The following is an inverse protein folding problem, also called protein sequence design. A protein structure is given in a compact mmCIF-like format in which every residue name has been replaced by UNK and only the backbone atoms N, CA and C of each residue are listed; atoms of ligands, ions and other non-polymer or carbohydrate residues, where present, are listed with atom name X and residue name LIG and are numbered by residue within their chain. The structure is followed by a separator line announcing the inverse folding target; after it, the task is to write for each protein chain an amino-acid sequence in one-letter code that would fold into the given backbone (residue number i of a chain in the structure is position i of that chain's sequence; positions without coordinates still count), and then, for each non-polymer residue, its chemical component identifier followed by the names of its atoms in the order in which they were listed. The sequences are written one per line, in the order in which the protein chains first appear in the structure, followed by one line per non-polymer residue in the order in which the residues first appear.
data_IF_601709256576
#
_entry.id   IF_601709256576
#
_cell.length_a   1.000
_cell.length_b   1.000
_cell.length_c   1.000
_cell.angle_alpha   90.00
_cell.angle_beta   90.00
_cell.angle_gamma   90.00
#
_symmetry.space_group_name_H-M   'P 1'
#
loop_
_entity.id
_entity.type
_entity.pdbx_description
1 polymer ?
#
# COMPACT_ATOMS: atom_id res chain seq x y z
N UNK A 1 -38.57 16.33 13.92
CA UNK A 1 -37.45 16.04 13.34
C UNK A 1 -37.30 14.94 12.47
N UNK A 2 -37.61 13.88 13.30
CA UNK A 2 -37.37 12.40 13.16
C UNK A 2 -37.31 12.11 11.84
N UNK A 3 -38.38 12.67 11.35
CA UNK A 3 -38.97 11.70 9.85
C UNK A 3 -38.79 12.36 8.34
N UNK A 4 -37.54 12.93 8.41
CA UNK A 4 -37.02 13.62 7.03
C UNK A 4 -35.29 13.64 7.51
N UNK A 5 -34.62 12.65 8.22
CA UNK A 5 -33.47 11.94 8.11
C UNK A 5 -32.71 11.73 7.20
N UNK A 6 -32.28 12.16 6.13
CA UNK A 6 -31.65 11.95 5.09
C UNK A 6 -30.33 10.93 5.06
N UNK A 7 -29.98 9.50 5.63
CA UNK A 7 -28.94 9.07 5.46
C UNK A 7 -27.73 9.31 4.51
N UNK A 8 -26.57 9.46 4.84
CA UNK A 8 -25.54 9.83 4.22
C UNK A 8 -23.92 8.96 4.49
N UNK A 9 -23.77 8.62 3.54
CA UNK A 9 -22.25 7.77 3.74
C UNK A 9 -21.25 8.22 3.04
N UNK A 10 -20.32 8.04 3.36
CA UNK A 10 -19.03 9.00 2.90
C UNK A 10 -18.13 7.77 2.60
N UNK A 11 -17.23 7.92 1.58
CA UNK A 11 -16.38 7.53 0.77
C UNK A 11 -15.32 7.46 0.32
N UNK A 12 -14.21 7.34 0.26
CA UNK A 12 -13.22 8.06 0.21
C UNK A 12 -11.91 6.74 -0.15
N UNK A 13 -10.84 7.43 -0.93
CA UNK A 13 -10.02 6.81 -1.31
C UNK A 13 -8.39 7.44 -1.29
N UNK A 14 -7.55 6.67 -2.22
CA UNK A 14 -6.27 7.27 -2.49
C UNK A 14 -6.42 8.69 -3.34
N UNK A 15 -7.46 9.15 -4.07
CA UNK A 15 -7.22 10.48 -4.55
C UNK A 15 -7.53 11.42 -3.33
N UNK A 16 -8.11 11.21 -1.69
CA UNK A 16 -8.17 12.37 -1.06
C UNK A 16 -6.70 11.93 0.22
N UNK A 17 -6.29 10.64 0.17
CA UNK A 17 -4.72 10.48 0.74
C UNK A 17 -3.86 10.64 0.70
N UNK A 18 -3.61 10.62 -0.54
CA UNK A 18 -1.98 10.73 -1.22
C UNK A 18 -2.00 12.19 -1.41
N UNK A 19 -2.54 13.00 -0.53
CA UNK A 19 -1.83 14.28 -0.48
C UNK A 19 -0.71 14.63 0.37
N UNK A 20 -0.35 16.18 0.36
CA UNK A 20 0.75 16.39 1.44
C UNK A 20 -0.34 16.70 2.75
N UNK A 21 -1.73 17.22 2.22
CA UNK A 21 -2.60 17.40 3.35
C UNK A 21 -4.23 16.41 3.42
N UNK A 22 -3.54 14.51 3.17
CA UNK A 22 -4.28 13.87 2.98
C UNK A 22 -5.22 13.69 4.25
N UNK A 23 -4.22 13.26 5.46
CA UNK A 23 -4.80 13.28 6.73
C UNK A 23 -5.93 14.00 7.33
N UNK A 24 -5.44 15.40 6.76
CA UNK A 24 -6.61 16.52 7.14
C UNK A 24 -7.84 16.78 6.48
N UNK A 25 -7.87 15.82 5.19
CA UNK A 25 -8.99 16.33 4.26
C UNK A 25 -9.81 14.78 4.64
N UNK A 26 -8.99 13.69 5.35
CA UNK A 26 -9.39 12.35 5.93
C UNK A 26 -10.71 13.42 6.97
N UNK A 27 -9.66 13.94 8.23
CA UNK A 27 -10.77 14.82 9.49
C UNK A 27 -11.94 15.76 8.95
N UNK A 28 -11.88 16.44 7.99
CA UNK A 28 -12.79 17.18 7.66
C UNK A 28 -14.22 16.15 7.05
N UNK A 29 -13.55 15.16 6.14
CA UNK A 29 -14.52 14.27 6.31
C UNK A 29 -15.41 13.40 6.80
N UNK A 30 -14.65 13.30 8.19
CA UNK A 30 -15.27 12.84 9.49
C UNK A 30 -16.44 13.90 10.40
N UNK A 31 -15.89 14.80 10.44
CA UNK A 31 -16.23 16.66 10.28
C UNK A 31 -17.70 16.79 10.26
N UNK A 32 -17.57 16.35 8.80
CA UNK A 32 -18.80 16.27 7.63
C UNK A 32 -19.94 15.55 7.87
N UNK A 33 -19.61 14.42 8.62
CA UNK A 33 -20.45 12.84 9.03
C UNK A 33 -20.92 13.57 10.21
N UNK A 34 -19.92 13.71 10.94
CA UNK A 34 -20.57 14.19 11.89
C UNK A 34 -21.50 15.28 12.76
N UNK A 35 -21.17 16.49 11.95
CA UNK A 35 -22.04 17.56 12.07
C UNK A 35 -23.05 17.40 11.46
N UNK A 36 -23.20 16.85 10.54
CA UNK A 36 -24.80 15.91 9.54
C UNK A 36 -25.19 14.85 10.38
N UNK A 37 -24.78 14.54 11.33
CA UNK A 37 -25.59 13.48 12.26
C UNK A 37 -25.16 11.91 12.10
N UNK A 38 -24.20 11.75 10.48
CA UNK A 38 -24.63 10.42 9.45
C UNK A 38 -23.21 10.04 10.58
N UNK A 39 -23.22 9.61 12.08
CA UNK A 39 -22.34 8.43 12.63
C UNK A 39 -23.24 7.64 13.68
N UNK A 40 -22.64 6.48 13.96
CA UNK A 40 -23.73 5.67 14.82
C UNK A 40 -24.78 4.71 14.44
N UNK A 41 -25.55 5.21 13.40
CA UNK A 41 -26.60 4.38 12.81
C UNK A 41 -26.47 3.47 11.56
N UNK A 42 -27.46 2.56 11.35
CA UNK A 42 -27.41 1.75 9.99
C UNK A 42 -27.41 2.75 8.94
N UNK A 43 -26.61 2.50 7.58
CA UNK A 43 -27.02 3.49 6.43
C UNK A 43 -25.71 4.49 6.54
N UNK A 44 -25.37 4.42 7.25
CA UNK A 44 -24.22 6.00 7.60
C UNK A 44 -23.37 5.68 7.95
N UNK A 45 -21.84 6.52 7.95
CA UNK A 45 -20.70 6.76 8.45
C UNK A 45 -19.85 6.60 7.30
N UNK A 46 -18.10 6.96 7.33
CA UNK A 46 -17.10 7.34 6.76
C UNK A 46 -16.42 6.02 6.32
N UNK A 47 -16.57 5.82 5.62
CA UNK A 47 -16.10 4.40 4.67
C UNK A 47 -14.79 4.60 4.09
N UNK A 48 -13.59 4.30 4.35
CA UNK A 48 -12.27 4.43 3.53
C UNK A 48 -12.59 2.92 2.49
N UNK A 49 -12.16 3.68 1.43
CA UNK A 49 -12.07 2.40 0.16
C UNK A 49 -11.00 1.82 0.40
N UNK A 50 -10.63 0.73 1.08
CA UNK A 50 -9.10 -0.06 0.51
C UNK A 50 -8.41 -0.66 -0.46
N UNK A 51 -7.59 -0.67 -1.12
CA UNK A 51 -7.18 -0.75 -2.47
C UNK A 51 -7.04 -2.47 -2.56
N UNK A 52 -6.42 -2.71 -1.93
CA UNK A 52 -5.00 -3.84 -1.97
C UNK A 52 -6.56 -5.11 -0.78
N UNK A 53 -5.90 -5.90 -1.75
CA UNK A 53 -6.98 -7.13 -1.08
C UNK A 53 -6.21 -7.29 0.42
N UNK A 54 -7.17 -7.67 1.25
CA UNK A 54 -6.40 -7.98 2.85
C UNK A 54 -5.92 -6.82 3.66
N UNK A 55 -5.69 -5.08 2.62
CA UNK A 55 -4.93 -4.02 3.68
C UNK A 55 -5.59 -3.83 4.74
N UNK A 56 -6.94 -4.07 5.23
CA UNK A 56 -7.80 -3.82 6.38
C UNK A 56 -7.22 -4.92 7.74
N UNK A 57 -7.05 -6.15 6.78
CA UNK A 57 -6.33 -7.40 7.63
C UNK A 57 -4.59 -7.11 8.38
N UNK A 58 -4.47 -6.22 7.64
CA UNK A 58 -2.99 -6.33 7.59
C UNK A 58 -2.70 -5.14 8.75
N UNK A 59 -3.32 -3.92 8.56
CA UNK A 59 -3.54 -2.93 9.55
C UNK A 59 -4.10 -3.53 10.86
N UNK A 60 -5.25 -4.35 11.04
CA UNK A 60 -5.55 -5.16 11.91
C UNK A 60 -4.53 -5.98 12.69
N UNK A 61 -3.88 -6.12 12.12
CA UNK A 61 -2.35 -7.18 12.98
C UNK A 61 -1.27 -6.13 13.26
N UNK A 62 -1.64 -5.01 12.94
CA UNK A 62 -0.18 -4.11 13.32
C UNK A 62 0.67 -3.95 12.23
N UNK A 63 0.47 -4.07 11.19
CA UNK A 63 1.55 -3.65 9.74
C UNK A 63 1.89 -2.16 10.12
N UNK A 64 2.01 -1.31 11.67
CA UNK A 64 2.11 -0.38 11.64
C UNK A 64 3.42 -0.19 12.41
N UNK A 65 4.88 0.67 11.93
CA UNK A 65 5.58 0.81 13.17
C UNK A 65 5.12 1.58 14.51
N UNK A 66 4.08 1.62 14.85
CA UNK A 66 3.66 2.58 15.92
C UNK A 66 2.34 1.47 16.75
N UNK A 67 1.72 0.87 16.20
CA UNK A 67 0.83 0.05 16.78
C UNK A 67 1.28 -1.65 16.93
N UNK A 68 0.25 -2.46 18.03
CA UNK A 68 0.10 -3.51 17.99
C UNK A 68 -1.19 -4.24 17.61
N UNK A 69 -1.47 -5.54 17.12
CA UNK A 69 -2.60 -5.89 16.88
C UNK A 69 -3.73 -5.49 17.53
N UNK A 70 -4.76 -5.15 16.88
CA UNK A 70 -5.75 -4.24 17.05
C UNK A 70 -6.30 -2.51 17.54
N UNK A 71 -5.00 -2.06 16.50
CA UNK A 71 -4.74 -0.80 16.90
C UNK A 71 -4.28 -0.21 17.99
N UNK A 72 -3.45 -0.77 18.70
CA UNK A 72 -3.04 -0.27 20.19
C UNK A 72 -1.47 0.00 20.13
N UNK A 73 -1.36 1.37 20.42
CA UNK A 73 -0.03 2.03 20.42
C UNK A 73 0.97 1.20 21.37
N UNK A 74 2.11 1.20 20.21
CA UNK A 74 3.62 1.04 21.36
C UNK A 74 4.13 1.52 22.27
N UNK A 75 3.60 2.48 22.45
CA UNK A 75 4.01 3.44 23.94
C UNK A 75 3.05 2.52 25.27
N UNK A 76 2.02 2.27 24.90
CA UNK A 76 0.97 1.64 25.90
C UNK A 76 1.55 0.60 26.36
N UNK A 77 2.26 1.21 27.97
CA UNK A 77 3.12 -0.04 28.99
C UNK A 77 2.31 -1.35 29.22
N UNK A 78 1.07 -0.79 29.58
CA UNK A 78 -0.38 -1.79 29.78
C UNK A 78 -0.07 -3.15 28.43
N UNK A 79 -0.24 -2.83 26.76
CA UNK A 79 -0.16 -3.59 26.29
C UNK A 79 0.89 -3.99 25.62
N UNK A 80 2.03 -3.20 26.04
CA UNK A 80 3.73 -3.76 25.78
C UNK A 80 3.57 -5.22 26.76
N UNK A 81 3.77 -4.82 28.19
CA UNK A 81 4.20 -5.77 29.02
C UNK A 81 2.68 -6.91 28.91
N UNK A 82 1.87 -6.75 28.97
CA UNK A 82 1.04 -8.07 28.37
C UNK A 82 1.47 -8.97 26.97
N UNK A 83 1.85 -8.10 26.28
CA UNK A 83 2.76 -8.90 24.81
C UNK A 83 3.90 -9.12 24.96
N UNK A 84 5.03 -8.89 25.94
CA UNK A 84 6.08 -9.01 26.25
C UNK A 84 6.03 -10.61 27.31
N UNK A 85 5.46 -10.65 28.56
CA UNK A 85 4.74 -11.82 29.05
C UNK A 85 4.24 -12.80 28.01
N UNK A 86 3.37 -12.79 27.50
CA UNK A 86 3.15 -13.77 26.44
C UNK A 86 3.93 -14.20 25.44
N UNK A 87 4.70 -13.06 25.19
CA UNK A 87 5.84 -14.10 23.96
C UNK A 87 7.28 -13.87 24.72
N UNK A 88 7.51 -13.26 25.84
CA UNK A 88 9.10 -14.22 26.29
C UNK A 88 9.88 -13.46 25.85
N UNK A 89 9.31 -12.04 25.56
CA UNK A 89 10.59 -11.40 25.06
C UNK A 89 10.67 -9.86 25.52
N UNK A 90 11.36 -8.74 25.04
CA UNK A 90 11.69 -7.40 25.49
C UNK A 90 11.36 -7.17 24.07
N UNK A 91 9.67 -5.86 24.21
CA UNK A 91 9.62 -5.06 23.10
C UNK A 91 10.11 -3.65 22.75
N UNK A 92 10.14 -3.04 21.71
CA UNK A 92 10.18 -1.52 21.65
C UNK A 92 9.44 -0.74 22.21
N UNK A 93 9.32 0.24 23.33
CA UNK A 93 8.35 1.40 23.50
C UNK A 93 8.34 2.64 22.53
N UNK A 94 9.34 2.67 21.62
CA UNK A 94 9.27 3.50 20.94
C UNK A 94 8.67 3.18 19.22
N UNK A 95 8.21 3.97 18.62
CA UNK A 95 7.48 3.81 17.28
C UNK A 95 9.06 3.44 16.06
N UNK A 96 8.62 2.66 15.07
CA UNK A 96 9.79 2.47 13.76
C UNK A 96 9.67 3.11 13.15
N UNK A 97 10.14 3.48 11.75
CA UNK A 97 10.65 3.75 11.14
C UNK A 97 9.30 3.87 10.02
N UNK A 98 9.31 4.82 9.27
CA UNK A 98 8.07 4.32 8.25
C UNK A 98 8.95 4.29 6.82
N UNK A 99 8.31 3.93 5.88
CA UNK A 99 8.83 3.76 4.85
C UNK A 99 10.32 4.67 4.15
N UNK A 100 9.54 5.78 4.03
CA UNK A 100 10.30 7.13 3.64
C UNK A 100 11.69 6.90 4.39
N UNK A 101 11.76 6.84 5.86
CA UNK A 101 12.71 7.24 6.88
C UNK A 101 13.36 5.76 7.03
N UNK A 102 13.13 4.62 6.34
CA UNK A 102 13.60 3.66 6.56
C UNK A 102 14.91 3.60 4.80
N UNK A 103 14.23 4.18 3.61
CA UNK A 103 15.13 4.56 2.66
C UNK A 103 16.14 5.69 3.01
N UNK A 104 15.72 6.67 3.67
CA UNK A 104 16.77 8.01 4.29
C UNK A 104 17.88 7.31 5.20
N UNK A 105 17.73 5.95 6.49
CA UNK A 105 18.31 6.02 7.27
C UNK A 105 19.47 4.82 6.45
N UNK A 106 18.36 3.86 5.12
CA UNK A 106 19.58 2.84 4.79
C UNK A 106 20.88 3.42 4.28
N UNK A 107 20.56 4.50 3.51
CA UNK A 107 21.24 5.48 2.63
C UNK A 107 22.46 6.22 3.64
N UNK A 108 22.03 6.38 5.11
CA UNK A 108 23.08 6.84 5.74
C UNK A 108 23.74 5.64 6.80
N UNK A 109 23.18 4.22 6.22
CA UNK A 109 23.89 3.59 6.86
C UNK A 109 23.59 2.89 8.16
N UNK A 110 22.21 3.39 8.99
CA UNK A 110 21.60 2.92 10.14
C UNK A 110 20.92 2.03 10.00
N UNK A 111 19.91 1.84 8.97
CA UNK A 111 18.96 1.11 8.57
C UNK A 111 19.73 -0.21 7.44
N UNK A 112 20.34 -1.63 8.18
CA UNK A 112 21.09 -2.34 7.70
C UNK A 112 20.33 -3.83 7.12
N UNK A 113 19.26 -4.09 7.02
CA UNK A 113 18.64 -5.13 6.89
C UNK A 113 16.76 -4.98 6.13
N UNK A 114 16.26 -5.13 5.37
CA UNK A 114 14.82 -5.30 5.07
C UNK A 114 14.76 -6.69 4.71
N UNK A 115 13.56 -7.36 5.69
CA UNK A 115 12.75 -7.98 5.04
C UNK A 115 11.45 -7.55 4.29
N UNK A 116 11.21 -7.83 3.04
CA UNK A 116 9.69 -7.37 1.98
C UNK A 116 9.15 -8.40 1.92
N UNK A 117 7.93 -8.12 2.07
CA UNK A 117 7.20 -9.42 1.82
C UNK A 117 5.85 -8.86 1.15
N UNK A 118 5.31 -9.25 -0.05
CA UNK A 118 4.36 -9.24 -0.77
C UNK A 118 4.30 -7.98 -0.99
N UNK A 119 5.84 -7.02 -1.53
CA UNK A 119 5.35 -5.65 -2.05
C UNK A 119 6.64 -5.47 -2.89
N UNK A 120 6.24 -4.52 -3.69
CA UNK A 120 7.43 -3.88 -5.00
C UNK A 120 7.88 -2.98 -4.93
N UNK A 121 8.49 -2.81 -3.68
CA UNK A 121 8.78 -0.99 -3.20
C UNK A 121 9.60 -0.29 -4.66
N UNK A 122 10.35 -1.00 -5.06
CA UNK A 122 11.01 -0.01 -5.84
C UNK A 122 10.88 -0.05 -7.26
N UNK A 123 9.19 -0.48 -7.84
CA UNK A 123 8.56 0.95 -8.61
C UNK A 123 7.45 1.13 -7.86
N UNK A 124 7.10 0.83 -6.47
CA UNK A 124 5.41 1.41 -6.26
C UNK A 124 5.86 2.90 -5.69
N UNK A 125 6.91 3.02 -4.89
CA UNK A 125 7.45 4.18 -3.57
C UNK A 125 8.09 5.60 -5.17
N UNK A 126 8.07 6.33 -4.42
CA UNK A 126 8.11 7.66 -5.29
C UNK A 126 9.64 7.81 -5.19
N UNK A 127 10.40 8.95 -6.08
CA UNK A 127 11.44 8.78 -6.69
C UNK A 127 12.33 7.53 -6.82
N UNK A 128 12.16 6.97 -7.60
CA UNK A 128 12.63 5.28 -8.06
C UNK A 128 14.25 5.40 -7.72
N UNK A 129 14.99 6.96 -8.02
CA UNK A 129 15.96 6.71 -8.38
C UNK A 129 16.70 6.75 -6.33
N UNK A 130 16.05 7.40 -5.88
CA UNK A 130 16.05 7.31 -3.76
C UNK A 130 15.87 6.08 -3.69
N UNK A 131 14.66 5.31 -3.94
CA UNK A 131 14.66 3.80 -3.42
C UNK A 131 15.74 3.35 -3.59
N UNK A 132 15.74 2.64 -5.06
CA UNK A 132 17.29 2.21 -5.47
C UNK A 132 18.07 2.06 -4.95
N UNK A 133 18.83 3.40 -4.71
CA UNK A 133 19.98 3.61 -4.38
C UNK A 133 20.42 3.26 -2.45
N UNK A 134 19.07 3.77 -1.68
CA UNK A 134 18.79 3.28 -0.51
C UNK A 134 18.88 1.44 -0.58
N UNK A 135 17.93 0.39 -1.47
CA UNK A 135 18.09 -1.13 -1.59
C UNK A 135 19.35 -1.39 -1.89
N UNK A 136 20.50 -0.77 -2.38
CA UNK A 136 21.82 -1.23 -2.73
C UNK A 136 22.77 -0.53 -1.83
N UNK A 137 22.21 -0.15 -0.71
CA UNK A 137 22.89 0.40 0.20
C UNK A 137 22.69 -0.36 1.29
N UNK A 138 22.16 -1.23 1.51
CA UNK A 138 21.74 -1.88 2.98
C UNK A 138 22.33 -3.30 3.04
N UNK A 139 22.86 -3.89 3.98
CA UNK A 139 23.74 -5.04 3.96
C UNK A 139 23.31 -6.38 3.48
N UNK A 140 21.84 -6.18 4.04
CA UNK A 140 20.80 -7.41 3.77
C UNK A 140 19.49 -6.83 2.92
N UNK A 141 19.16 -7.33 1.62
CA UNK A 141 17.68 -7.89 1.26
C UNK A 141 17.27 -9.06 1.36
N UNK A 142 15.90 -9.39 2.12
CA UNK A 142 15.47 -10.39 1.74
C UNK A 142 13.46 -9.88 1.26
N UNK A 143 13.45 -10.63 -0.12
CA UNK A 143 12.80 -10.55 -0.52
C UNK A 143 11.30 -11.66 -0.61
N UNK A 144 10.62 -11.81 0.07
CA UNK A 144 9.66 -12.58 -0.10
C UNK A 144 7.94 -12.86 -1.10
N UNK A 145 7.75 -13.04 -2.44
CA UNK A 145 7.13 -12.53 -2.89
C UNK A 145 6.87 -14.12 -4.16
N UNK A 146 5.51 -13.62 -4.86
CA UNK A 146 4.95 -14.66 -5.85
C UNK A 146 5.62 -14.73 -6.91
N UNK A 147 6.70 -13.43 -7.37
CA UNK A 147 7.41 -13.60 -8.80
C UNK A 147 8.85 -12.67 -8.39
N UNK A 148 9.77 -12.67 -9.38
CA UNK A 148 10.62 -12.38 -9.27
C UNK A 148 10.56 -10.68 -9.82
N UNK A 149 9.74 -9.51 -8.98
CA UNK A 149 9.86 -8.59 -9.27
C UNK A 149 10.77 -7.01 -9.19
N UNK A 150 10.38 -6.33 -9.12
CA UNK A 150 11.62 -4.90 -9.70
C UNK A 150 12.46 -5.17 -7.93
N UNK A 151 12.04 -4.82 -6.83
CA UNK A 151 12.35 -5.14 -5.89
C UNK A 151 13.72 -6.57 -5.55
N UNK A 152 12.92 -7.37 -6.17
CA UNK A 152 13.89 -8.85 -6.59
C UNK A 152 14.88 -8.65 -6.72
N UNK A 153 15.06 -7.56 -7.80
CA UNK A 153 16.70 -7.35 -8.35
C UNK A 153 17.49 -6.93 -7.65
N UNK A 154 17.24 -5.90 -6.13
CA UNK A 154 18.24 -5.89 -5.51
C UNK A 154 18.17 -6.61 -4.38
N UNK A 155 17.23 -7.79 -3.66
CA UNK A 155 17.69 -8.94 -3.02
C UNK A 155 18.99 -9.50 -2.86
N UNK A 156 19.33 -9.66 -1.80
CA UNK A 156 20.83 -10.81 -1.23
C UNK A 156 19.74 -12.41 -1.00
N UNK A 157 18.51 -12.34 -0.66
CA UNK A 157 18.06 -13.89 -0.90
C UNK A 157 16.11 -13.53 -1.29
N UNK A 158 15.73 -14.29 -2.31
CA UNK A 158 14.69 -14.30 -2.47
C UNK A 158 13.80 -15.87 -1.76
N UNK A 159 13.00 -15.80 -1.26
CA UNK A 159 12.08 -16.76 -0.85
C UNK A 159 10.79 -16.45 -1.57
N UNK A 160 10.26 -17.98 -3.13
CA UNK A 160 9.10 -17.95 -3.22
C UNK A 160 8.01 -18.30 -1.80
N UNK A 161 6.99 -17.11 -2.44
CA UNK A 161 6.09 -16.80 -1.27
C UNK A 161 4.65 -17.91 -1.89
N UNK A 162 3.81 -17.91 -1.65
CA UNK A 162 2.62 -18.77 -2.03
C UNK A 162 1.09 -17.74 -1.86
N UNK A 163 0.74 -18.16 -3.12
CA UNK A 163 -0.60 -17.02 -3.61
C UNK A 163 -1.91 -17.37 -2.47
N UNK A 164 -2.26 -16.68 -2.41
CA UNK A 164 -4.25 -16.57 -2.16
C UNK A 164 -4.80 -18.24 -2.19
N UNK A 165 -4.26 -18.77 -3.32
CA UNK A 165 -4.72 -20.00 -3.85
C UNK A 165 -4.59 -21.54 -3.06
N UNK A 166 -3.34 -20.68 -1.89
CA UNK A 166 -2.36 -22.29 -2.25
C UNK A 166 -2.20 -22.14 -0.62
N UNK A 167 -2.83 -21.06 0.35
CA UNK A 167 -3.02 -21.08 1.44
C UNK A 167 -4.30 -20.92 2.03
N UNK A 168 -4.61 -21.33 3.46
CA UNK A 168 -5.50 -21.22 4.61
C UNK A 168 -4.98 -19.68 5.12
N UNK A 169 -6.62 -19.14 5.90
CA UNK A 169 -6.51 -17.82 6.62
C UNK A 169 -7.69 -17.17 6.86
N UNK A 170 -7.96 -16.04 6.97
CA UNK A 170 -8.62 -14.89 6.96
C UNK A 170 -8.16 -13.78 6.06
N UNK A 171 -9.33 -13.19 5.29
CA UNK A 171 -8.96 -11.49 4.80
C UNK A 171 -9.64 -10.78 5.17
N UNK A 172 -9.61 -9.46 5.67
CA UNK A 172 -10.07 -8.91 5.80
C UNK A 172 -10.67 -7.22 5.24
N UNK A 173 -11.99 -7.48 4.89
CA UNK A 173 -12.15 -5.95 4.31
C UNK A 173 -12.71 -4.68 4.21
N UNK A 174 -12.69 -3.80 3.43
CA UNK A 174 -13.14 -2.38 3.92
C UNK A 174 -13.94 -2.72 5.05
N UNK A 175 -14.75 -2.87 4.91
CA UNK A 175 -16.30 -3.31 6.26
C UNK A 175 -15.84 -4.09 7.21
N UNK A 176 -14.70 -4.18 7.67
CA UNK A 176 -14.01 -4.77 8.38
C UNK A 176 -14.60 -6.87 9.10
N UNK A 177 -15.03 -6.85 7.40
CA UNK A 177 -15.28 -8.03 7.83
C UNK A 177 -14.00 -9.06 7.32
N UNK A 178 -13.89 -10.17 8.55
CA UNK A 178 -12.91 -11.58 8.84
C UNK A 178 -14.02 -12.63 7.76
N UNK A 179 -13.13 -12.68 6.46
CA UNK A 179 -13.61 -13.94 5.59
C UNK A 179 -12.55 -14.91 5.82
N UNK A 180 -13.16 -16.43 5.48
CA UNK A 180 -12.08 -17.26 5.39
C UNK A 180 -10.93 -17.71 3.72
N UNK A 181 -9.99 -17.46 4.15
CA UNK A 181 -9.56 -17.75 2.83
C UNK A 181 -9.04 -19.41 2.75
N UNK A 182 -8.99 -20.50 1.79
CA UNK A 182 -9.21 -21.93 2.52
C UNK A 182 -8.60 -21.92 0.90
N UNK A 183 -7.74 -22.73 0.98
CA UNK A 183 -5.98 -23.01 0.26
C UNK A 183 -6.88 -24.29 -0.91
N UNK A 184 -6.70 -23.82 -2.10
CA UNK A 184 -7.32 -25.08 -3.36
C UNK A 184 -6.14 -26.09 -4.16
N UNK A 185 -5.30 -25.36 -3.74
CA UNK A 185 -3.69 -26.38 -4.18
C UNK A 185 -3.04 -25.93 -3.35
N UNK A 186 -1.87 -26.86 -3.85
CA UNK A 186 -0.63 -26.92 -2.80
C UNK A 186 0.17 -25.82 -2.72
N UNK A 187 1.10 -25.43 -2.09
CA UNK A 187 2.05 -24.37 -2.90
C UNK A 187 3.09 -24.69 -3.64
N UNK A 188 3.26 -24.15 -4.83
CA UNK A 188 4.31 -24.73 -5.27
C UNK A 188 5.55 -24.75 -5.00
N UNK A 189 5.98 -24.29 -4.15
CA UNK A 189 7.33 -23.93 -3.07
C UNK A 189 7.32 -24.66 -2.02
N UNK A 190 6.00 -25.58 -1.85
CA UNK A 190 5.78 -26.71 -0.76
C UNK A 190 5.72 -25.59 0.69
N UNK A 191 5.26 -24.34 0.74
CA UNK A 191 5.19 -23.77 2.08
C UNK A 191 4.08 -22.31 2.18
N UNK A 192 3.27 -22.55 3.05
CA UNK A 192 2.11 -21.62 3.32
C UNK A 192 3.03 -20.17 3.90
N UNK A 193 3.06 -18.75 3.11
CA UNK A 193 3.24 -17.66 3.78
C UNK A 193 4.00 -17.46 5.55
N UNK A 194 3.05 -18.26 5.69
CA UNK A 194 3.05 -17.99 7.53
C UNK A 194 3.97 -18.94 7.91
N UNK A 195 4.42 -19.65 7.61
CA UNK A 195 5.45 -21.40 6.95
C UNK A 195 6.98 -20.43 7.25
N UNK A 196 6.57 -20.13 5.87
CA UNK A 196 8.32 -19.61 5.63
C UNK A 196 8.35 -18.43 7.28
N UNK A 197 7.47 -17.73 7.35
CA UNK A 197 7.72 -16.80 8.44
C UNK A 197 8.04 -17.24 9.66
N UNK A 198 7.54 -18.16 9.98
CA UNK A 198 7.92 -19.36 11.39
C UNK A 198 8.82 -19.92 10.74
N UNK A 199 9.85 -20.47 10.08
CA UNK A 199 11.02 -21.08 9.56
C UNK A 199 12.41 -19.95 9.61
N UNK A 200 11.63 -18.96 9.36
CA UNK A 200 12.71 -17.69 9.49
C UNK A 200 12.95 -17.27 10.79
N UNK A 201 11.72 -16.99 11.73
CA UNK A 201 11.75 -16.79 13.02
C UNK A 201 12.65 -17.73 13.59
N UNK A 202 12.44 -19.35 13.49
CA UNK A 202 13.07 -20.31 13.97
C UNK A 202 14.55 -20.20 14.11
N UNK A 203 15.25 -19.63 12.44
CA UNK A 203 16.37 -19.38 12.15
C UNK A 203 17.00 -18.14 12.87
N UNK A 204 16.21 -17.02 13.25
CA UNK A 204 16.97 -16.31 13.90
C UNK A 204 16.77 -16.03 15.70
N UNK A 205 16.89 -17.72 16.02
CA UNK A 205 16.73 -17.90 17.05
C UNK A 205 15.29 -17.84 18.38
N UNK A 206 13.86 -17.01 17.51
CA UNK A 206 12.78 -16.68 18.04
C UNK A 206 11.96 -18.12 17.67
N UNK A 207 11.66 -19.08 18.84
CA UNK A 207 10.82 -20.26 18.76
C UNK A 207 9.45 -20.25 18.25
N UNK A 208 8.84 -20.50 17.21
CA UNK A 208 7.16 -20.54 16.65
C UNK A 208 7.11 -21.84 16.35
N UNK A 209 5.71 -22.20 16.79
CA UNK A 209 5.67 -24.00 16.53
C UNK A 209 3.94 -23.64 16.07
N UNK A 210 3.58 -23.31 15.03
CA UNK A 210 2.18 -23.55 14.80
C UNK A 210 2.23 -24.62 13.94
N UNK A 211 1.11 -25.05 13.61
CA UNK A 211 0.29 -26.12 12.90
C UNK A 211 -0.72 -25.90 11.65
N UNK A 212 -0.69 -24.51 11.83
CA UNK A 212 -2.76 -24.04 11.30
C UNK A 212 -2.48 -22.82 11.39
N UNK A 213 -2.87 -22.21 10.61
CA UNK A 213 -3.39 -20.35 10.61
C UNK A 213 -4.44 -19.94 11.41
N UNK A 214 -5.34 -21.27 11.77
CA UNK A 214 -6.42 -20.93 12.89
C UNK A 214 -5.74 -21.23 14.89
N UNK A 215 -4.29 -21.48 14.48
CA UNK A 215 -3.26 -21.73 16.26
C UNK A 215 -3.13 -20.11 16.07
N UNK A 216 -2.58 -19.07 14.92
CA UNK A 216 -2.39 -18.22 14.94
C UNK A 216 -3.66 -17.28 15.33
N UNK A 217 -4.44 -17.07 14.80
CA UNK A 217 -5.74 -16.37 15.32
C UNK A 217 -6.22 -16.97 16.29
N UNK A 218 -6.31 -17.94 16.95
CA UNK A 218 -6.33 -18.09 18.79
C UNK A 218 -5.73 -17.50 19.67
N UNK A 219 -4.12 -17.21 19.32
CA UNK A 219 -3.24 -16.56 20.19
C UNK A 219 -3.62 -15.13 19.56
N UNK A 220 -3.94 -14.47 18.24
CA UNK A 220 -4.47 -13.09 17.99
C UNK A 220 -5.73 -12.86 18.91
N UNK A 221 -6.57 -14.03 18.90
CA UNK A 221 -7.77 -13.72 19.70
C UNK A 221 -7.72 -13.51 21.40
N UNK A 222 -6.73 -14.35 21.85
CA UNK A 222 -6.34 -14.38 23.29
C UNK A 222 -6.12 -12.87 23.80
N UNK A 223 -4.67 -12.71 22.61
CA UNK A 223 -4.15 -11.12 23.07
C UNK A 223 -4.79 -9.62 23.03
N UNK A 224 -5.67 -9.86 22.00
CA UNK A 224 -5.81 -8.80 21.81
C UNK A 224 -7.65 -8.40 21.38
N UNK A 225 -8.15 -7.52 22.49
CA UNK A 225 -9.36 -7.60 23.04
C UNK A 225 -10.36 -7.60 21.78
N UNK A 226 -10.37 -6.74 20.54
CA UNK A 226 -10.96 -6.38 19.73
C UNK A 226 -11.12 -7.42 19.31
N UNK A 227 -10.65 -8.90 19.02
CA UNK A 227 -10.60 -10.05 18.58
C UNK A 227 -10.87 -11.40 19.23
N UNK A 228 -11.01 -10.74 20.41
CA UNK A 228 -11.90 -11.85 21.60
C UNK A 228 -12.45 -12.93 20.93
N UNK A 229 -13.41 -12.33 20.38
CA UNK A 229 -14.25 -13.64 20.13
C UNK A 229 -14.50 -14.07 18.70
N UNK A 230 -12.98 -13.79 18.17
CA UNK A 230 -12.85 -14.45 16.45
C UNK A 230 -12.75 -15.65 16.43
N UNK A 231 -12.61 -16.60 16.35
CA UNK A 231 -12.36 -17.87 15.95
C UNK A 231 -12.48 -18.51 14.47
N UNK A 232 -11.91 -20.06 13.93
CA UNK A 232 -12.72 -20.08 12.96
C UNK A 232 -13.72 -20.75 12.77
N UNK A 233 -13.94 -22.22 14.23
CA UNK A 233 -14.94 -22.43 14.01
C UNK A 233 -16.10 -21.59 14.19
N UNK A 234 -16.39 -19.96 14.90
CA UNK A 234 -17.47 -19.40 14.56
C UNK A 234 -17.34 -18.48 13.33
N UNK A 235 -16.57 -18.03 12.93
CA UNK A 235 -16.55 -17.68 11.37
C UNK A 235 -17.02 -18.57 10.25
N UNK A 236 -16.27 -19.76 10.14
CA UNK A 236 -17.37 -20.61 9.77
C UNK A 236 -18.67 -21.27 9.63
N UNK A 237 -18.94 -20.85 11.24
CA UNK A 237 -20.52 -21.28 11.29
C UNK A 237 -20.92 -19.52 10.84
N UNK A 238 -20.83 -18.47 11.08
CA UNK A 238 -21.82 -17.41 10.47
C UNK A 238 -21.35 -16.98 9.02
N UNK A 239 -20.07 -17.59 8.28
CA UNK A 239 -19.60 -17.09 7.04
C UNK A 239 -18.60 -16.07 7.12
N UNK A 240 -18.74 -15.43 7.98
CA UNK A 240 -17.44 -14.11 8.38
C UNK A 240 -18.00 -13.82 9.78
N UNK A 241 -17.27 -12.77 9.89
CA UNK A 241 -17.34 -11.69 11.47
C UNK A 241 -16.98 -10.69 10.96
N UNK A 242 -17.49 -9.12 11.36
CA UNK A 242 -17.07 -8.19 11.71
C UNK A 242 -16.97 -7.56 13.24
N UNK A 243 -15.03 -7.24 13.01
CA UNK A 243 -14.75 -7.05 14.35
C UNK A 243 -14.85 -5.59 14.69
N UNK A 244 -15.37 -5.31 15.38
CA UNK A 244 -14.64 -5.51 17.08
C UNK A 244 -15.86 -6.76 17.14
N UNK A 245 -15.04 -8.38 17.79
CA UNK A 245 -15.94 -9.47 18.23
C UNK A 245 -15.28 -10.00 19.66
N UNK A 246 -16.27 -9.49 20.76
CA UNK A 246 -15.56 -9.83 22.11
C UNK A 246 -16.69 -10.20 22.84
N UNK A 247 -16.78 -9.80 24.03
CA UNK A 247 -17.58 -10.58 25.07
C UNK A 247 -19.24 -9.58 24.97
N UNK A 248 -18.98 -7.98 24.36
CA UNK A 248 -20.13 -6.78 24.23
C UNK A 248 -20.34 -7.18 23.37
N UNK A 249 -20.19 -7.95 21.91
CA UNK A 249 -20.48 -8.06 20.98
C UNK A 249 -20.31 -9.20 20.25
N UNK A 250 -20.52 -10.74 20.51
CA UNK A 250 -20.06 -11.85 20.71
C UNK A 250 -20.26 -12.63 19.02
N UNK A 251 -21.15 -11.93 18.24
CA UNK A 251 -21.61 -11.60 16.97
C UNK A 251 -20.49 -11.20 15.78
N UNK A 252 -20.43 -9.78 16.88
CA UNK A 252 -19.72 -9.11 15.61
C UNK A 252 -19.77 -7.88 15.86
N UNK A 253 -19.66 -6.41 15.37
CA UNK A 253 -20.32 -5.13 15.19
C UNK A 253 -19.84 -4.57 14.10
N UNK A 254 -21.45 -5.19 13.49
CA UNK A 254 -22.05 -4.76 11.96
C UNK A 254 -21.88 -2.81 11.98
N UNK A 255 -22.43 -2.07 13.06
CA UNK A 255 -22.22 -0.70 13.38
C UNK A 255 -21.27 -0.39 14.44
N UNK A 256 -20.39 0.69 13.88
CA UNK A 256 -19.23 1.49 14.78
C UNK A 256 -19.88 2.74 15.44
N UNK A 257 -19.58 3.12 16.82
CA UNK A 257 -19.81 4.33 17.13
C UNK A 257 -21.62 4.54 17.54
N UNK A 258 -22.01 3.74 18.06
CA UNK A 258 -23.54 3.67 18.67
C UNK A 258 -23.77 4.67 19.77
N UNK A 259 -23.28 4.52 20.45
CA UNK A 259 -23.36 5.51 21.30
C UNK A 259 -22.59 6.25 21.82
N UNK A 260 -21.28 6.41 21.53
CA UNK A 260 -19.74 7.13 21.36
C UNK A 260 -19.08 6.57 20.85
N UNK A 261 -17.53 6.97 20.78
CA UNK A 261 -16.59 6.90 20.05
C UNK A 261 -15.46 6.47 21.05
N UNK A 262 -14.67 5.59 20.55
CA UNK A 262 -13.93 5.22 21.72
C UNK A 262 -13.23 5.96 22.65
N UNK A 263 -12.92 6.91 22.15
CA UNK A 263 -12.37 8.34 22.85
C UNK A 263 -12.86 9.37 23.65
N UNK A 264 -14.88 8.59 23.92
CA UNK A 264 -15.91 9.49 24.20
C UNK A 264 -16.28 10.74 23.18
N UNK A 265 -16.34 11.60 23.51
CA UNK A 265 -17.15 12.48 22.72
C UNK A 265 -16.31 12.39 21.63
N UNK A 266 -16.71 12.85 20.03
CA UNK A 266 -16.76 13.19 19.18
C UNK A 266 -15.91 14.74 19.25
N UNK A 267 -14.69 14.98 18.59
CA UNK A 267 -13.87 16.13 18.24
C UNK A 267 -13.66 16.94 16.82
N UNK A 268 -14.25 18.51 16.62
CA UNK A 268 -14.09 18.66 15.37
C UNK A 268 -12.70 19.14 15.34
N UNK A 269 -12.13 18.79 14.39
CA UNK A 269 -10.95 19.28 13.97
C UNK A 269 -11.36 20.67 12.60
N UNK A 270 -10.78 21.75 13.65
CA UNK A 270 -10.56 23.15 12.47
C UNK A 270 -9.65 23.44 11.58
N UNK A 271 -9.36 23.37 10.37
CA UNK A 271 -8.25 23.41 9.68
C UNK A 271 -8.27 24.99 8.34
N UNK A 272 -7.13 25.04 8.84
CA UNK A 272 -7.40 26.22 7.40
C UNK A 272 -6.42 25.31 5.91
N UNK A 273 -7.01 25.84 5.03
CA UNK A 273 -6.76 25.40 3.49
C UNK A 273 -5.08 25.33 3.49
N UNK A 274 -4.07 24.56 3.27
CA UNK A 274 -2.72 24.53 2.88
C UNK A 274 -2.74 23.83 1.67
N UNK A 275 -1.86 24.51 1.15
CA UNK A 275 -1.79 24.42 -0.68
C UNK A 275 -0.54 23.41 -0.37
N UNK A 276 -0.58 22.47 -1.61
CA UNK A 276 1.10 21.65 -1.84
C UNK A 276 2.08 22.24 -1.96
N UNK A 277 3.09 22.01 -1.58
CA UNK A 277 4.53 21.95 -1.75
C UNK A 277 4.89 22.18 -3.52
N UNK A 278 3.73 21.12 -4.15
CA UNK A 278 4.32 20.97 -5.39
C UNK A 278 3.48 21.87 -6.46
N UNK A 279 4.42 23.09 -6.42
CA UNK A 279 3.54 24.67 -7.19
C UNK A 279 4.25 24.51 -8.66
N UNK A 280 3.24 24.56 -9.33
CA UNK A 280 3.40 24.93 -10.97
C UNK A 280 4.36 26.21 -10.57
N UNK A 281 4.85 26.32 -11.96
CA UNK A 281 5.88 27.41 -12.39
C UNK A 281 6.61 27.91 -13.80
N UNK A 282 7.17 28.30 -14.61
CA UNK A 282 7.13 28.45 -15.85
C UNK A 282 8.17 27.27 -16.45
N UNK A 283 8.86 26.76 -15.34
CA UNK A 283 9.99 25.28 -15.85
C UNK A 283 8.61 23.95 -15.94
N UNK A 284 7.86 24.20 -14.68
CA UNK A 284 7.46 22.92 -14.99
C UNK A 284 5.25 23.61 -14.65
N UNK A 285 5.01 24.22 -15.59
CA UNK A 285 3.86 24.40 -16.13
C UNK A 285 1.99 23.56 -15.61
N UNK A 286 2.35 22.61 -16.02
CA UNK A 286 1.47 21.75 -15.71
C UNK A 286 1.35 20.55 -14.39
N UNK A 287 0.07 20.37 -13.67
CA UNK A 287 0.24 19.01 -12.58
C UNK A 287 -0.01 17.84 -13.55
N UNK A 288 0.71 16.46 -13.08
CA UNK A 288 0.25 15.37 -12.91
C UNK A 288 -0.37 14.80 -12.16
N UNK A 289 -0.84 14.33 -12.54
CA UNK A 289 -1.81 13.30 -11.29
C UNK A 289 -1.68 11.29 -12.13
N UNK A 290 -1.31 10.40 -10.66
CA UNK A 290 -1.30 9.10 -11.51
C UNK A 290 -2.42 8.49 -10.31
N UNK A 291 -2.83 7.48 -11.45
CA UNK A 291 -3.97 6.59 -11.46
C UNK A 291 -4.01 5.13 -11.37
N UNK A 292 -4.46 4.46 -11.58
CA UNK A 292 -4.84 2.85 -12.12
C UNK A 292 -6.12 2.59 -12.78
N UNK A 293 -5.54 1.98 -13.95
CA UNK A 293 -6.80 1.35 -15.00
C UNK A 293 -7.76 0.43 -15.03
N UNK A 294 -8.51 -0.38 -14.94
CA UNK A 294 -9.43 -1.45 -14.69
C UNK A 294 -9.05 -2.91 -14.95
N UNK A 295 -7.92 -2.83 -16.10
CA UNK A 295 -6.94 -4.07 -16.43
C UNK A 295 -5.87 -4.51 -15.66
N UNK A 296 -5.55 -3.39 -14.62
CA UNK A 296 -3.97 -3.86 -14.27
C UNK A 296 -4.68 -3.19 -12.56
N UNK A 297 -3.76 -4.40 -11.54
CA UNK A 297 -3.98 -3.84 -10.32
C UNK A 297 -2.76 -3.75 -9.77
N UNK A 298 -2.50 -2.52 -9.15
CA UNK A 298 -1.20 -1.42 -8.12
C UNK A 298 -0.05 -1.55 -9.35
N UNK A 299 0.95 -1.81 -9.14
CA UNK A 299 2.03 -1.99 -9.94
C UNK A 299 2.22 -2.94 -11.37
N UNK A 300 0.98 -4.03 -11.08
CA UNK A 300 1.07 -4.71 -12.62
C UNK A 300 1.39 -6.21 -12.00
N UNK A 301 2.60 -6.09 -10.59
CA UNK A 301 3.38 -7.34 -10.92
C UNK A 301 2.62 -9.10 -11.01
N UNK A 302 1.43 -8.91 -10.78
CA UNK A 302 0.62 -10.45 -11.17
C UNK A 302 -0.62 -9.74 -12.34
N UNK A 303 -0.70 -9.11 -12.40
CA UNK A 303 -1.69 -8.37 -13.41
C UNK A 303 -1.36 -8.35 -15.30
N UNK A 304 0.35 -8.32 -14.68
CA UNK A 304 0.89 -7.97 -16.58
C UNK A 304 0.86 -9.59 -16.70
N UNK A 305 1.39 -10.40 -15.67
CA UNK A 305 1.66 -11.79 -16.00
C UNK A 305 0.16 -12.72 -16.64
N UNK A 306 -1.05 -11.98 -16.87
CA UNK A 306 -2.58 -12.64 -17.41
C UNK A 306 -2.46 -11.94 -18.40
N UNK A 307 -4.04 -12.17 -19.50
CA UNK A 307 -4.49 -11.97 -19.96
C UNK A 307 -4.57 -10.59 -20.17
N UNK A 308 -4.82 -9.41 -19.00
CA UNK A 308 -5.02 -8.24 -18.90
C UNK A 308 -4.01 -7.51 -19.68
N UNK A 309 -2.56 -7.92 -19.48
CA UNK A 309 -1.71 -7.00 -20.47
C UNK A 309 -2.27 -6.82 -21.79
N UNK A 310 -2.93 -7.77 -22.58
CA UNK A 310 -3.49 -7.57 -23.95
C UNK A 310 -4.35 -6.28 -24.14
N UNK A 311 -4.70 -5.92 -22.93
CA UNK A 311 -5.99 -4.49 -23.03
C UNK A 311 -5.00 -3.07 -23.12
N UNK A 312 -4.18 -3.19 -22.11
CA UNK A 312 -3.20 -2.39 -21.92
C UNK A 312 -1.78 -3.08 -21.46
N UNK A 313 -1.05 -2.88 -22.25
CA UNK A 313 0.44 -3.19 -22.50
C UNK A 313 1.43 -2.28 -21.86
N UNK A 314 1.26 -0.83 -22.47
CA UNK A 314 2.26 0.19 -21.39
C UNK A 314 1.43 1.26 -21.12
N UNK A 315 1.75 1.69 -20.31
CA UNK A 315 1.50 3.74 -19.39
C UNK A 315 1.69 4.34 -20.58
N UNK A 316 0.49 5.11 -20.15
CA UNK A 316 0.49 6.08 -21.31
C UNK A 316 0.33 7.70 -20.49
N UNK A 317 0.70 8.69 -21.51
CA UNK A 317 0.10 10.14 -20.55
C UNK A 317 -0.55 10.69 -21.45
N UNK A 318 -1.80 10.78 -20.40
CA UNK A 318 -2.78 11.22 -21.33
C UNK A 318 -2.72 12.69 -20.90
N UNK A 319 -2.64 13.81 -22.40
CA UNK A 319 -2.66 15.13 -22.23
C UNK A 319 -4.44 15.77 -22.98
N UNK A 320 -4.83 16.87 -22.34
CA UNK A 320 -5.69 17.58 -23.19
C UNK A 320 -5.13 17.95 -24.36
N UNK A 321 -6.12 18.10 -25.36
CA UNK A 321 -5.86 18.31 -26.99
C UNK A 321 -5.70 19.95 -27.03
N UNK A 322 -6.12 21.01 -26.21
CA UNK A 322 -5.40 22.25 -26.02
C UNK A 322 -3.74 22.43 -25.63
N UNK A 323 -3.19 21.54 -24.42
CA UNK A 323 -2.01 21.37 -23.79
C UNK A 323 -1.15 20.65 -25.11
N UNK A 324 -1.91 19.53 -25.62
CA UNK A 324 -0.75 19.01 -27.04
C UNK A 324 -0.49 20.09 -27.84
N UNK A 325 -1.68 20.62 -28.19
CA UNK A 325 -1.68 21.50 -29.35
C UNK A 325 -0.43 22.91 -29.25
N UNK A 326 -0.82 23.08 -28.38
CA UNK A 326 0.71 24.66 -27.94
C UNK A 326 2.05 23.77 -27.53
N UNK A 327 2.44 22.48 -27.33
CA UNK A 327 3.22 21.92 -27.24
C UNK A 327 3.98 20.66 -28.54
N UNK A 328 2.89 21.10 -29.94
CA UNK A 328 3.33 20.36 -31.17
C UNK A 328 2.69 18.96 -30.76
N UNK A 329 2.32 18.57 -29.99
CA UNK A 329 2.34 17.05 -29.43
C UNK A 329 0.85 16.22 -30.05
N UNK A 330 1.57 15.54 -30.56
CA UNK A 330 0.34 14.69 -31.43
C UNK A 330 -0.26 12.97 -30.88
N UNK A 331 -1.26 12.52 -31.24
CA UNK A 331 -1.59 11.07 -30.71
C UNK A 331 -0.25 10.32 -30.96
N UNK A 332 -0.09 9.46 -29.88
CA UNK A 332 1.66 8.04 -29.91
C UNK A 332 2.37 8.88 -30.38
N UNK A 333 2.65 10.35 -30.18
CA UNK A 333 3.48 11.00 -29.91
C UNK A 333 4.70 10.09 -28.55
N UNK A 334 6.12 10.16 -28.63
CA UNK A 334 6.72 9.89 -27.73
C UNK A 334 7.00 11.63 -26.56
N UNK A 335 6.46 11.49 -25.41
CA UNK A 335 6.50 12.71 -24.53
C UNK A 335 7.34 12.57 -23.18
N UNK A 336 8.29 13.03 -23.49
CA UNK A 336 9.27 13.19 -22.48
C UNK A 336 8.44 14.04 -21.19
N UNK A 337 8.60 13.44 -19.95
CA UNK A 337 7.58 13.87 -19.13
C UNK A 337 8.75 14.58 -17.37
N UNK A 338 8.99 15.22 -17.41
CA UNK A 338 10.04 16.11 -16.77
C UNK A 338 9.33 17.23 -14.99
N UNK A 339 10.07 16.63 -14.21
CA UNK A 339 10.00 16.92 -13.03
C UNK A 339 11.14 17.39 -11.96
N UNK A 340 10.78 17.44 -10.83
CA UNK A 340 12.08 17.90 -9.95
C UNK A 340 12.79 16.83 -9.44
N UNK A 341 12.13 15.52 -9.14
CA UNK A 341 12.52 14.28 -8.84
C UNK A 341 13.35 13.39 -9.98
N UNK A 342 13.18 13.73 -11.22
CA UNK A 342 13.73 13.26 -12.93
C UNK A 342 12.68 13.44 -13.90
N UNK A 343 13.12 12.40 -14.94
CA UNK A 343 12.51 12.47 -16.62
C UNK A 343 12.17 10.99 -16.54
N UNK A 344 10.67 11.10 -17.72
CA UNK A 344 10.24 9.36 -18.57
C UNK A 344 9.88 10.10 -19.38
N UNK A 345 9.93 8.80 -20.34
CA UNK A 345 9.02 9.57 -21.52
C UNK A 345 7.88 7.91 -21.98
N UNK A 346 7.27 8.92 -22.38
CA UNK A 346 5.64 7.71 -22.37
C UNK A 346 5.19 7.68 -23.90
N UNK A 347 4.27 7.33 -24.16
CA UNK A 347 3.48 7.68 -25.39
C UNK A 347 1.97 8.72 -25.22
N UNK A 348 2.19 9.41 -25.94
CA UNK A 348 0.67 9.98 -25.60
C UNK A 348 -0.59 9.99 -26.28
N UNK A 349 -1.09 9.66 -25.21
CA UNK A 349 -2.77 9.78 -25.57
C UNK A 349 -4.17 11.26 -25.36
N UNK A 350 -4.26 11.69 -26.62
CA UNK A 350 -4.59 12.97 -26.18
C UNK A 350 -6.40 12.93 -26.26
N UNK A 351 -6.60 13.06 -25.24
CA UNK A 351 -7.82 13.06 -24.41
C UNK A 351 -9.02 14.17 -23.59
N UNK A 352 -9.84 14.91 -23.87
CA UNK A 352 -10.79 15.55 -23.25
C UNK A 352 -10.80 15.13 -21.77
N UNK A 353 -10.91 13.77 -21.25
CA UNK A 353 -10.79 13.20 -20.05
C UNK A 353 -10.38 13.95 -18.49
N UNK A 354 -9.23 14.47 -19.39
CA UNK A 354 -8.26 15.30 -18.45
C UNK A 354 -8.49 17.12 -18.11
N UNK A 355 -8.61 17.92 -17.60
CA UNK A 355 -8.83 19.05 -17.95
C UNK A 355 -7.49 19.75 -18.35
N UNK A 356 -7.27 20.85 -19.18
CA UNK A 356 -6.27 21.31 -19.31
C UNK A 356 -5.34 21.95 -18.34
N UNK A 357 -4.29 21.87 -18.03
CA UNK A 357 -3.00 22.17 -17.28
C UNK A 357 -2.96 20.78 -16.39
N UNK A 358 -3.75 19.89 -16.78
CA UNK A 358 -3.21 18.27 -15.84
C UNK A 358 -2.85 17.54 -16.89
N UNK A 359 -2.12 16.73 -16.27
CA UNK A 359 -1.61 15.28 -17.06
C UNK A 359 -2.37 14.06 -16.26
N UNK A 360 -2.30 13.14 -16.31
CA UNK A 360 -2.69 11.87 -16.52
C UNK A 360 -1.49 10.89 -16.67
N UNK A 361 -1.47 9.64 -15.91
CA UNK A 361 -0.44 8.29 -16.29
C UNK A 361 -0.99 7.57 -15.38
N UNK A 362 -0.56 6.44 -15.49
CA UNK A 362 -0.46 5.18 -14.20
C UNK A 362 0.94 4.56 -14.38
N UNK A 363 0.91 3.38 -13.72
CA UNK A 363 2.30 3.32 -13.03
C UNK A 363 2.48 1.48 -13.17
N UNK A 364 1.99 1.08 -13.63
CA UNK A 364 1.78 -0.45 -13.52
C UNK A 364 2.77 -1.37 -14.65
N UNK A 365 3.55 -0.46 -15.31
CA UNK A 365 4.48 -1.03 -16.06
C UNK A 365 5.87 -0.42 -15.81
N UNK A 366 7.03 -1.28 -15.26
CA UNK A 366 7.96 -1.02 -14.83
C UNK A 366 9.13 0.01 -15.47
N UNK A 367 8.91 -0.39 -17.03
CA UNK A 367 9.59 -0.13 -17.93
C UNK A 367 9.35 1.67 -18.34
N UNK A 368 7.85 2.64 -17.65
CA UNK A 368 7.26 3.28 -18.06
C UNK A 368 7.93 4.50 -16.95
N UNK A 369 8.82 3.73 -15.63
CA UNK A 369 9.10 4.71 -14.65
C UNK A 369 8.06 5.92 -14.09
N UNK A 370 7.12 5.71 -13.47
CA UNK A 370 6.38 7.00 -13.80
C UNK A 370 6.80 7.29 -12.46
N UNK A 371 7.18 6.25 -11.38
CA UNK A 371 7.28 7.04 -10.30
C UNK A 371 9.33 7.11 -9.79
N UNK A 372 9.84 7.47 -11.49
CA UNK A 372 10.80 8.68 -11.25
C UNK A 372 10.69 9.79 -11.71
N UNK A 373 9.70 9.93 -11.82
CA UNK A 373 8.92 11.46 -11.83
C UNK A 373 8.18 11.99 -10.54
N UNK A 374 7.62 11.27 -9.46
CA UNK A 374 7.28 11.53 -8.14
C UNK A 374 7.84 12.22 -7.33
N UNK A 375 7.62 12.94 -6.54
CA UNK A 375 8.21 13.64 -5.66
C UNK A 375 8.37 12.85 -4.55
N UNK A 376 9.36 13.48 -3.46
CA UNK A 376 9.32 13.00 -1.77
C UNK A 376 8.29 13.54 -1.05
N UNK A 377 7.38 14.76 -1.28
CA UNK A 377 6.80 15.28 -0.81
C UNK A 377 5.99 14.30 -0.34
N UNK A 378 5.55 14.65 1.08
CA UNK A 378 4.26 13.19 2.11
C UNK A 378 3.61 14.12 3.23
N UNK A 379 2.77 13.34 3.06
CA UNK A 379 1.73 13.44 4.44
C UNK A 379 2.02 14.02 5.78
N UNK A 380 1.91 15.04 6.27
CA UNK A 380 2.53 15.33 7.34
C UNK A 380 2.43 14.47 8.34
N UNK A 381 1.16 13.50 8.27
CA UNK A 381 0.85 13.24 9.78
C UNK A 381 1.49 11.72 9.70
N UNK A 382 1.13 11.23 8.37
CA UNK A 382 1.39 9.66 8.14
C UNK A 382 2.58 9.20 7.22
N UNK A 383 3.38 10.17 6.62
CA UNK A 383 4.45 10.36 5.56
C UNK A 383 3.98 9.15 4.19
N UNK A 384 2.57 9.60 4.10
CA UNK A 384 2.29 9.09 2.54
C UNK A 384 2.07 9.79 1.63
N UNK A 385 3.16 9.19 0.69
CA UNK A 385 3.45 9.82 -0.43
C UNK A 385 2.10 10.77 -1.23
N UNK A 386 2.40 12.07 -1.34
CA UNK A 386 1.82 12.71 -2.96
C UNK A 386 1.95 12.42 -3.52
N UNK A 387 1.14 11.22 -4.50
CA UNK A 387 1.26 10.49 -6.02
C UNK A 387 0.23 11.42 -6.46
N UNK A 388 -0.33 12.14 -6.23
CA UNK A 388 -1.54 13.01 -6.85
C UNK A 388 -1.47 14.04 -7.36
N UNK A 389 -0.28 14.93 -7.08
CA UNK A 389 -0.09 16.26 -7.54
C UNK A 389 1.94 16.12 -7.87
N UNK A 390 1.83 16.40 -8.99
CA UNK A 390 3.53 16.34 -9.05
C UNK A 390 3.72 17.81 -10.80
N UNK A 391 4.09 18.39 -10.02
CA UNK A 391 4.36 19.97 -11.28
C UNK A 391 5.35 19.29 -12.38
N UNK A 392 4.90 19.32 -13.51
CA UNK A 392 5.72 18.39 -14.95
C UNK A 392 5.88 19.63 -16.13
N UNK A 393 6.89 19.42 -16.40
CA UNK A 393 6.67 19.84 -18.28
C UNK A 393 6.64 18.58 -19.03
N UNK A 394 6.48 18.93 -19.92
CA UNK A 394 6.59 17.78 -21.42
C UNK A 394 6.73 18.61 -22.81
N UNK A 395 7.84 17.49 -23.17
CA UNK A 395 8.32 17.85 -24.76
C UNK A 395 8.47 16.43 -25.37
N UNK A 396 7.90 17.14 -26.66
CA UNK A 396 7.77 16.23 -27.78
C UNK A 396 9.27 15.50 -27.59
N UNK A 397 9.81 14.31 -27.94
CA UNK A 397 11.03 13.51 -28.03
C UNK A 397 10.84 12.59 -28.95
N UNK A 398 12.67 12.04 -29.57
CA UNK A 398 12.59 10.66 -30.51
C UNK A 398 13.48 9.51 -29.61
N UNK A 399 13.23 9.96 -28.37
CA UNK A 399 14.33 9.08 -27.44
C UNK A 399 14.10 9.10 -26.30
N UNK A 400 14.02 7.80 -25.69
CA UNK A 400 13.64 7.14 -24.46
C UNK A 400 14.63 8.30 -23.20
N UNK A 401 14.39 8.03 -22.10
CA UNK A 401 15.18 8.68 -21.00
C UNK A 401 16.41 8.22 -20.67
N UNK A 402 17.48 9.04 -19.95
CA UNK A 402 18.08 8.29 -19.65
C UNK A 402 18.74 7.14 -18.50
N UNK A 403 17.21 7.17 -17.95
CA UNK A 403 16.88 6.25 -16.72
C UNK A 403 16.32 5.31 -17.33
N UNK A 404 15.18 5.06 -18.20
CA UNK A 404 14.89 3.93 -19.15
C UNK A 404 15.67 3.41 -19.92
N UNK A 405 16.90 4.01 -20.18
CA UNK A 405 17.46 3.02 -21.07
C UNK A 405 19.05 2.36 -20.04
N UNK A 406 19.31 3.07 -18.60
CA UNK A 406 19.55 2.35 -18.18
C UNK A 406 19.21 1.24 -17.01
N UNK A 407 17.66 1.48 -16.88
CA UNK A 407 16.69 0.17 -16.33
C UNK A 407 16.51 -0.95 -17.34
N UNK A 408 16.57 -0.54 -18.51
CA UNK A 408 16.52 -1.81 -19.63
C UNK A 408 17.78 -2.72 -19.53
N UNK A 409 19.26 -1.78 -19.36
CA UNK A 409 20.43 -2.40 -19.04
C UNK A 409 20.53 -3.44 -17.96
N UNK A 410 20.25 -2.73 -16.81
CA UNK A 410 19.65 -3.34 -15.56
C UNK A 410 19.44 -4.41 -15.75
N UNK A 411 17.92 -4.63 -15.69
CA UNK A 411 17.02 -5.45 -16.32
C UNK A 411 17.38 -6.94 -16.94
N UNK A 412 18.07 -6.26 -17.71
CA UNK A 412 18.73 -7.55 -19.20
C UNK A 412 19.76 -8.27 -18.21
N UNK A 413 20.72 -7.10 -17.48
CA UNK A 413 21.72 -8.15 -16.88
C UNK A 413 21.34 -9.23 -15.71
N UNK A 414 20.09 -8.86 -14.60
CA UNK A 414 19.59 -9.77 -13.88
C UNK A 414 18.51 -10.82 -14.46
N UNK A 415 18.52 -10.78 -15.71
CA UNK A 415 17.11 -12.13 -16.14
C UNK A 415 18.64 -12.71 -16.87
N UNK A 416 20.00 -12.33 -16.65
CA UNK A 416 20.83 -13.18 -17.59
C UNK A 416 21.52 -13.84 -16.32
N UNK A 417 21.70 -13.30 -15.39
CA UNK A 417 22.06 -13.69 -13.70
C UNK A 417 21.16 -15.06 -13.35
N UNK A 418 19.49 -14.65 -13.58
CA UNK A 418 18.75 -15.91 -13.19
C UNK A 418 18.85 -17.06 -14.22
N UNK A 419 19.18 -16.96 -15.12
CA UNK A 419 19.38 -18.20 -16.30
C UNK A 419 20.22 -18.70 -16.60
N UNK A 420 21.32 -18.13 -16.28
CA UNK A 420 22.63 -18.66 -15.86
C UNK A 420 23.48 -19.93 -15.41
N UNK A 421 22.62 -19.44 -13.92
CA UNK A 421 23.17 -20.42 -12.49
C UNK A 421 21.83 -21.38 -12.02
N UNK A 422 22.00 -22.59 -12.40
CA UNK A 422 21.35 -23.56 -12.29
C UNK A 422 21.14 -23.44 -10.89
N UNK A 423 19.34 -23.32 -11.22
CA UNK A 423 18.45 -23.78 -9.83
C UNK A 423 18.45 -25.25 -10.09
N UNK A 424 19.99 -25.84 -8.89
CA UNK A 424 19.44 -27.01 -9.01
C UNK A 424 18.57 -26.52 -7.55
N UNK A 425 17.61 -27.19 -7.83
CA UNK A 425 16.50 -27.85 -6.84
C UNK A 425 16.87 -29.32 -6.38
N UNK A 426 17.70 -29.61 -5.38
CA UNK A 426 18.04 -30.89 -5.13
C UNK A 426 16.95 -31.65 -4.00
#
# INVERSE_FOLDING_TARGET
GKENEKNSMEFHGLGVTEHEQGSKTVMLIADLAMITGNIGRKGVGVNPLRGQNNVQGACDMGSFPHEFPGYRHVSDTTTRTSLEDAWDVELQGEPGLRIPNMLDEAISGKFKALYCEGEDIAQSDPNTQHVTHALESMECVIVQDLFLNETAMYAHVFLPGSSFLEKNGTFTNAERRISPVRKVMEPKNGFEDWEITVMLSNALGYPMKYKHASEIMDEVAKLTPTFKGVSYEKRDKLGSIQWPCNDESPEGTPTMHIDEFVRGKGKFFVTEYVPTSEKINSKFPLIMTTGRILSQYNVGAQTRRTSNVKWHDEDLVEIHPHDAEERGIIENDWVGITSRAGETVLRAKITDRVQPGVVYTTFHHPESGANVITTDNTDWATNCPEFKVTAVQLTKVSELSTWQNQYKAFSKKQINFVNKDDIKID
#
